data_IF_511037382709
#
_entry.id   IF_511037382709
#
_cell.length_a   1.000
_cell.length_b   1.000
_cell.length_c   1.000
_cell.angle_alpha   90.00
_cell.angle_beta   90.00
_cell.angle_gamma   90.00
#
_symmetry.space_group_name_H-M   'P 1'
#
loop_
_entity.id
_entity.type
_entity.pdbx_description
1 polymer ?
#
# COMPACT_ATOMS: atom_id res chain seq x y z
N UNK A 1 -5.58 -13.89 10.01
CA UNK A 1 -5.04 -12.32 9.69
C UNK A 1 -5.54 -10.92 10.09
N UNK A 2 -6.92 -11.55 10.98
CA UNK A 2 -7.37 -10.24 11.70
C UNK A 2 -6.94 -10.05 13.64
N UNK A 3 -5.86 -10.87 13.49
CA UNK A 3 -5.09 -10.33 14.57
C UNK A 3 -3.97 -9.70 14.61
N UNK A 4 -3.88 -8.19 15.41
CA UNK A 4 -2.36 -7.68 15.02
C UNK A 4 -1.54 -7.46 15.65
N UNK A 5 -0.16 -8.00 15.72
CA UNK A 5 0.51 -7.49 16.99
C UNK A 5 0.99 -6.32 17.17
N UNK A 6 1.18 -5.56 17.69
CA UNK A 6 1.68 -3.88 17.17
C UNK A 6 3.18 -3.63 18.01
N UNK A 7 3.58 -5.02 18.68
CA UNK A 7 5.27 -4.53 18.75
C UNK A 7 6.04 -4.98 17.31
N UNK A 8 5.51 -5.71 16.47
CA UNK A 8 6.00 -6.80 15.23
C UNK A 8 5.47 -5.14 14.43
N UNK A 9 4.44 -4.23 13.95
CA UNK A 9 4.35 -3.66 13.45
C UNK A 9 4.89 -2.38 13.55
N UNK A 10 4.64 -2.06 14.96
CA UNK A 10 5.49 -0.76 15.06
C UNK A 10 7.27 -1.10 14.85
N UNK A 11 7.69 -2.28 14.81
CA UNK A 11 9.37 -2.80 14.30
C UNK A 11 8.98 -2.39 12.98
N UNK A 12 8.03 -3.17 12.20
CA UNK A 12 7.88 -3.12 11.03
C UNK A 12 7.84 -1.23 10.37
N UNK A 13 6.70 -0.37 10.75
CA UNK A 13 6.68 0.65 10.64
C UNK A 13 8.15 1.59 10.90
N UNK A 14 8.94 1.77 11.74
CA UNK A 14 10.29 2.12 11.64
C UNK A 14 10.96 2.08 10.92
N UNK A 15 11.01 0.19 10.07
CA UNK A 15 12.02 0.40 9.24
C UNK A 15 11.45 0.46 7.37
N UNK A 16 10.60 1.10 7.83
CA UNK A 16 10.12 1.41 7.04
C UNK A 16 10.04 3.13 6.66
N UNK A 17 9.91 3.47 8.13
CA UNK A 17 10.05 4.85 8.08
C UNK A 17 12.11 5.31 7.84
N UNK A 18 12.53 4.47 8.06
CA UNK A 18 13.99 4.47 7.76
C UNK A 18 14.25 4.40 6.56
N UNK A 19 13.78 3.86 6.03
CA UNK A 19 13.79 3.38 4.12
C UNK A 19 13.74 4.49 3.68
N UNK A 20 12.23 5.30 4.02
CA UNK A 20 11.92 5.83 3.36
C UNK A 20 12.02 7.61 3.78
N UNK A 21 12.96 7.52 4.74
CA UNK A 21 13.00 9.29 5.54
C UNK A 21 13.22 10.26 4.31
N UNK A 22 14.02 9.84 3.23
CA UNK A 22 14.27 10.81 2.08
C UNK A 22 13.67 11.19 1.38
N UNK A 23 12.87 10.69 0.68
CA UNK A 23 11.58 10.82 -0.18
C UNK A 23 10.49 11.81 -0.26
N UNK A 24 10.81 12.78 1.26
CA UNK A 24 9.96 13.92 1.40
C UNK A 24 8.43 13.50 1.09
N UNK A 25 8.07 12.33 1.62
CA UNK A 25 6.18 11.76 1.50
C UNK A 25 5.68 13.34 2.50
N UNK A 26 4.70 13.74 2.06
CA UNK A 26 3.66 14.37 3.14
C UNK A 26 2.55 13.68 3.58
N UNK A 27 2.08 12.26 2.79
CA UNK A 27 0.83 11.55 3.38
C UNK A 27 1.27 10.05 2.71
N UNK A 28 0.86 8.89 3.76
CA UNK A 28 1.03 7.27 3.28
C UNK A 28 -0.76 7.26 3.39
N UNK A 29 -0.14 6.29 2.00
CA UNK A 29 -1.96 5.55 1.59
C UNK A 29 -1.50 4.11 1.50
N UNK A 30 -2.82 3.64 1.87
CA UNK A 30 -3.18 2.42 1.99
C UNK A 30 -4.54 2.08 1.64
N UNK A 31 -4.87 0.55 1.45
CA UNK A 31 -6.41 -0.18 1.27
C UNK A 31 -6.83 -0.72 2.71
N UNK A 32 -7.79 -0.47 3.01
CA UNK A 32 -8.33 -1.72 4.09
C UNK A 32 -8.32 -2.93 3.38
N UNK A 33 -8.61 -3.96 4.19
CA UNK A 33 -7.92 -3.88 5.98
C UNK A 33 -6.83 -4.24 6.42
N UNK A 34 -6.15 -4.88 5.97
CA UNK A 34 -4.94 -5.33 6.46
C UNK A 34 -3.64 -4.24 6.18
N UNK A 35 -3.66 -3.33 5.29
CA UNK A 35 -2.11 -2.28 5.41
C UNK A 35 -2.79 -1.15 5.91
N UNK A 36 -3.81 -1.53 6.54
CA UNK A 36 -4.14 -0.02 7.34
C UNK A 36 -2.67 -0.24 8.51
N UNK A 37 -2.84 -1.16 9.07
CA UNK A 37 -1.81 -1.64 10.57
C UNK A 37 -0.13 -1.02 10.03
N UNK A 38 0.44 -1.64 9.01
CA UNK A 38 1.47 -1.59 8.81
C UNK A 38 2.11 0.40 8.33
N UNK A 39 0.48 0.86 7.40
CA UNK A 39 0.87 2.09 7.15
C UNK A 39 0.80 3.25 8.32
N UNK A 40 -0.36 3.08 9.15
CA UNK A 40 -0.33 3.55 10.14
C UNK A 40 0.79 3.72 11.44
N UNK A 41 1.81 2.41 11.53
CA UNK A 41 2.58 2.52 12.14
C UNK A 41 4.12 3.48 11.46
N UNK A 42 4.30 3.03 10.10
CA UNK A 42 4.95 3.88 9.18
C UNK A 42 4.59 5.20 9.07
N UNK A 43 3.30 5.58 9.07
CA UNK A 43 3.06 7.20 9.08
C UNK A 43 3.22 8.00 10.35
N UNK A 44 2.89 6.83 11.91
CA UNK A 44 3.64 7.89 13.02
C UNK A 44 5.01 7.97 12.96
N UNK A 45 6.00 7.06 12.83
CA UNK A 45 7.29 7.56 12.54
C UNK A 45 7.85 8.56 11.85
N UNK A 46 6.79 8.67 10.69
CA UNK A 46 7.27 9.95 9.59
C UNK A 46 6.45 11.17 9.91
N UNK A 47 5.58 10.82 11.13
CA UNK A 47 4.95 12.48 11.52
C UNK A 47 4.28 12.84 9.86
N UNK A 48 3.20 12.11 9.64
CA UNK A 48 2.53 12.03 8.40
C UNK A 48 1.35 11.76 8.65
N UNK A 49 0.34 12.24 8.00
CA UNK A 49 -1.03 11.71 8.10
C UNK A 49 -1.72 10.03 6.98
N UNK A 50 -2.10 9.41 7.80
CA UNK A 50 -2.63 8.30 7.11
C UNK A 50 -3.97 8.64 6.26
N UNK A 51 -4.03 8.29 5.30
CA UNK A 51 -5.67 7.66 4.49
C UNK A 51 -5.39 6.15 3.93
N UNK A 52 -6.36 5.77 3.76
CA UNK A 52 -6.70 4.35 2.95
C UNK A 52 -8.38 4.45 2.36
N UNK A 53 -7.83 3.57 1.11
CA UNK A 53 -8.81 3.48 0.54
C UNK A 53 -9.83 2.37 1.07
N UNK A 54 -11.23 2.85 0.77
CA UNK A 54 -12.56 2.01 1.07
C UNK A 54 -12.43 1.05 -0.11
N UNK A 55 -13.09 -0.23 0.22
CA UNK A 55 -13.79 -0.79 -0.71
C UNK A 55 -15.40 -0.93 -0.87
N UNK A 56 -15.83 -0.06 0.02
CA UNK A 56 -17.31 0.36 -0.04
C UNK A 56 -17.51 2.12 0.32
N UNK A 57 -18.19 2.91 -0.13
CA UNK A 57 -19.03 4.09 -0.24
C UNK A 57 -19.70 3.85 1.49
N UNK A 58 -19.49 4.49 2.28
CA UNK A 58 -20.08 5.02 3.44
C UNK A 58 -20.85 5.97 3.05
N UNK A 59 -22.08 5.97 4.20
CA UNK A 59 -23.02 6.70 3.81
C UNK A 59 -22.86 8.14 4.65
N UNK A 60 -21.31 8.78 5.05
CA UNK A 60 -20.91 9.83 5.80
C UNK A 60 -19.85 10.41 4.65
N UNK A 61 -19.54 9.60 3.39
CA UNK A 61 -18.51 10.34 2.32
C UNK A 61 -19.20 11.09 1.23
N UNK A 62 -18.89 11.83 0.96
CA UNK A 62 -19.38 12.83 0.12
C UNK A 62 -19.71 12.05 -1.37
N UNK A 63 -20.44 12.89 -2.20
CA UNK A 63 -20.88 12.35 -3.19
C UNK A 63 -19.68 12.29 -4.46
N UNK A 64 -19.06 13.16 -4.29
CA UNK A 64 -17.67 12.96 -5.59
C UNK A 64 -16.74 11.87 -4.48
N UNK A 65 -16.48 11.39 -5.29
CA UNK A 65 -15.12 10.95 -4.78
C UNK A 65 -14.16 10.36 -5.78
N UNK A 66 -12.99 9.70 -5.59
CA UNK A 66 -12.09 9.44 -6.17
C UNK A 66 -12.82 8.00 -6.43
N UNK A 67 -12.35 7.00 -7.54
CA UNK A 67 -12.79 5.62 -7.65
C UNK A 67 -12.07 4.89 -8.39
N UNK A 68 -11.73 3.65 -8.09
CA UNK A 68 -11.06 3.04 -9.50
C UNK A 68 -11.67 1.81 -9.30
N UNK A 69 -10.84 0.93 -9.74
CA UNK A 69 -11.48 -0.90 -10.35
C UNK A 69 -10.20 -1.61 -9.93
N UNK A 70 -9.86 -2.16 -8.95
CA UNK A 70 -8.79 -3.58 -9.07
C UNK A 70 -9.48 -4.98 -9.24
N UNK A 71 -9.15 -5.75 -10.07
CA UNK A 71 -9.14 -7.30 -9.76
C UNK A 71 -8.60 -7.89 -8.36
N UNK A 72 -9.87 -8.73 -7.74
CA UNK A 72 -9.33 -9.21 -6.46
C UNK A 72 -8.85 -10.26 -6.50
N UNK A 73 -7.31 -10.75 -5.84
CA UNK A 73 -6.93 -11.63 -5.85
C UNK A 73 -7.54 -13.05 -5.31
N UNK A 74 -8.31 -12.69 -4.60
CA UNK A 74 -9.15 -13.83 -3.47
C UNK A 74 -10.72 -14.18 -4.43
N UNK A 75 -11.02 -13.70 -5.19
CA UNK A 75 -12.19 -13.70 -5.44
C UNK A 75 -12.93 -13.74 -6.97
N UNK A 76 -12.13 -13.76 -8.15
CA UNK A 76 -12.42 -13.49 -9.51
C UNK A 76 -13.00 -12.21 -9.84
N UNK A 77 -13.22 -11.13 -9.10
CA UNK A 77 -14.33 -10.13 -8.80
C UNK A 77 -13.61 -8.94 -8.73
N UNK A 78 -13.61 -7.97 -9.72
CA UNK A 78 -13.70 -6.32 -9.65
C UNK A 78 -13.29 -6.26 -7.89
N UNK A 79 -13.01 -5.24 -7.68
CA UNK A 79 -12.99 -4.66 -6.22
C UNK A 79 -12.88 -3.03 -6.67
N UNK A 80 -13.72 -2.05 -5.77
CA UNK A 80 -13.94 -0.85 -5.39
C UNK A 80 -12.87 -0.55 -4.88
N UNK A 81 -11.89 0.41 -5.36
CA UNK A 81 -11.12 1.59 -3.76
C UNK A 81 -11.49 2.81 -4.23
N UNK A 82 -12.05 3.69 -2.84
CA UNK A 82 -12.38 4.85 -2.93
C UNK A 82 -11.82 5.88 -2.20
N UNK A 83 -11.20 6.91 -2.29
CA UNK A 83 -11.58 8.00 -1.92
C UNK A 83 -12.03 9.41 -1.85
N UNK A 84 -12.59 9.94 0.00
CA UNK A 84 -12.83 11.14 -0.70
C UNK A 84 -11.57 12.23 -1.17
N UNK A 85 -12.45 12.95 -1.61
CA UNK A 85 -11.24 14.51 -1.91
C UNK A 85 -10.85 15.24 -0.77
N UNK A 86 -11.29 15.25 0.12
CA UNK A 86 -11.21 15.92 0.93
C UNK A 86 -9.73 15.76 1.90
N UNK A 87 -9.28 14.44 1.67
CA UNK A 87 -7.83 13.77 1.93
C UNK A 87 -7.32 13.48 1.37
N UNK A 88 -7.46 13.28 0.12
CA UNK A 88 -6.27 13.26 -0.86
C UNK A 88 -5.94 14.32 -2.15
N UNK A 89 -5.29 15.62 -2.36
CA UNK A 89 -5.64 16.29 -2.80
C UNK A 89 -4.02 16.73 -3.53
N UNK A 90 -4.18 17.38 -4.99
CA UNK A 90 -3.08 17.58 -5.83
C UNK A 90 -1.87 18.10 -5.37
N UNK A 91 -0.36 17.37 -5.96
CA UNK A 91 0.68 18.22 -5.34
C UNK A 91 1.04 17.50 -4.01
N UNK A 92 0.08 16.89 -3.56
CA UNK A 92 0.77 15.92 -2.60
C UNK A 92 1.91 15.14 -2.95
N UNK A 93 2.82 14.28 -2.07
CA UNK A 93 4.10 13.82 -2.06
C UNK A 93 3.15 12.02 -1.47
N UNK A 94 3.21 11.17 -2.17
CA UNK A 94 2.18 9.92 -1.47
C UNK A 94 3.56 9.07 -1.63
N UNK A 95 3.37 8.48 -0.29
CA UNK A 95 4.38 7.12 0.10
C UNK A 95 3.17 6.05 0.37
N UNK A 96 2.84 5.22 -0.53
CA UNK A 96 1.97 3.89 -0.74
C UNK A 96 2.19 2.92 0.21
N UNK A 97 1.77 2.30 1.32
CA UNK A 97 1.89 1.16 2.04
C UNK A 97 0.95 0.20 2.15
N UNK A 98 1.11 -1.15 1.90
CA UNK A 98 0.84 -2.64 2.07
C UNK A 98 1.28 -3.89 2.65
N UNK A 99 -0.26 -4.15 3.00
CA UNK A 99 0.19 -5.75 3.47
C UNK A 99 1.50 -6.58 2.60
N UNK A 100 1.00 -6.77 1.35
CA UNK A 100 1.12 -7.71 0.52
C UNK A 100 1.43 -6.85 -0.83
N UNK A 101 2.30 -7.06 -1.33
CA UNK A 101 2.82 -7.38 -3.05
C UNK A 101 2.78 -8.55 -3.64
N UNK A 102 1.58 -8.88 -4.33
CA UNK A 102 1.60 -10.15 -5.32
C UNK A 102 1.66 -9.37 -6.50
N UNK A 103 0.31 -9.43 -6.98
CA UNK A 103 0.56 -9.26 -8.43
C UNK A 103 0.95 -7.27 -8.30
N UNK A 104 0.48 -6.99 -7.33
CA UNK A 104 0.68 -5.87 -7.58
C UNK A 104 -0.59 -4.94 -8.07
N UNK A 105 -1.82 -5.58 -7.92
CA UNK A 105 -3.32 -4.98 -8.89
C UNK A 105 -3.87 -3.85 -7.55
N UNK A 106 -3.68 -4.23 -6.22
CA UNK A 106 -4.49 -3.09 -5.24
C UNK A 106 -3.18 -2.06 -5.35
N UNK A 107 -2.04 -1.85 -5.55
CA UNK A 107 -0.96 -1.17 -4.98
C UNK A 107 -1.29 0.31 -6.59
N UNK A 108 -1.38 -1.02 -7.99
CA UNK A 108 -1.58 -0.25 -9.08
C UNK A 108 -2.75 0.83 -8.94
N UNK A 109 -3.57 -0.26 -8.32
CA UNK A 109 -5.24 0.61 -8.16
C UNK A 109 -5.07 2.17 -6.90
N UNK A 110 -4.30 1.89 -5.91
CA UNK A 110 -3.71 3.45 -5.00
C UNK A 110 -3.21 4.15 -5.67
N UNK A 111 -2.14 3.93 -6.65
CA UNK A 111 -1.62 4.90 -7.69
C UNK A 111 -2.14 5.47 -8.50
N UNK A 112 -3.39 4.49 -9.05
CA UNK A 112 -4.92 5.20 -10.13
C UNK A 112 -5.31 6.39 -9.51
N UNK A 113 -5.58 5.93 -8.38
CA UNK A 113 -6.48 7.07 -7.06
C UNK A 113 -5.35 8.16 -6.70
N UNK A 114 -4.27 8.08 -6.66
CA UNK A 114 -3.36 9.18 -6.51
C UNK A 114 -3.36 10.19 -7.48
N UNK A 115 -3.00 9.64 -8.62
CA UNK A 115 -3.20 10.23 -10.14
C UNK A 115 -4.27 11.18 -10.33
N UNK A 116 -5.78 10.43 -10.40
CA UNK A 116 -6.75 10.79 -10.59
C UNK A 116 -6.61 12.36 -9.50
N UNK A 117 -6.09 12.23 -8.19
CA UNK A 117 -6.00 13.30 -7.23
C UNK A 117 -5.22 14.12 -7.75
N UNK A 118 -4.23 14.17 -8.83
CA UNK A 118 -2.94 14.80 -9.04
C UNK A 118 -2.02 15.03 -7.74
N UNK A 119 -1.99 14.19 -6.78
CA UNK A 119 -0.69 13.64 -5.99
C UNK A 119 0.19 12.61 -7.20
N UNK A 120 1.54 12.87 -6.53
CA UNK A 120 2.63 12.22 -6.71
C UNK A 120 3.32 11.26 -5.73
N UNK A 121 3.78 9.83 -6.34
CA UNK A 121 4.01 8.58 -5.86
C UNK A 121 5.30 9.02 -5.94
N UNK A 122 5.65 8.86 -4.60
CA UNK A 122 7.32 8.67 -4.17
C UNK A 122 8.07 7.52 -3.87
N UNK A 123 6.67 6.84 -3.15
CA UNK A 123 7.84 5.27 -3.18
C UNK A 123 6.61 4.49 -2.83
N UNK A 124 6.66 3.31 -2.26
CA UNK A 124 6.30 1.84 -2.51
C UNK A 124 6.63 0.98 -1.47
N UNK A 125 6.22 0.83 0.20
CA UNK A 125 6.32 0.00 0.98
C UNK A 125 5.60 -1.20 0.94
N UNK A 126 5.74 -2.29 0.83
CA UNK A 126 5.24 -3.91 1.76
C UNK A 126 5.69 -4.66 2.32
N UNK A 127 5.02 -4.81 3.38
CA UNK A 127 5.87 -6.31 4.17
C UNK A 127 5.99 -7.53 3.64
N UNK A 128 5.20 -7.86 2.84
CA UNK A 128 5.69 -8.94 2.11
C UNK A 128 5.67 -8.88 0.68
N UNK A 129 6.63 -9.82 0.07
CA UNK A 129 6.12 -9.47 -1.62
C UNK A 129 6.62 -10.83 -1.83
N UNK A 130 5.68 -11.50 -2.88
CA UNK A 130 5.89 -12.75 -3.47
C UNK A 130 6.34 -12.58 -4.97
N UNK A 131 7.48 -12.49 -4.91
CA UNK A 131 8.38 -11.91 -5.93
C UNK A 131 7.44 -13.33 -7.14
N UNK A 132 7.69 -14.10 -7.32
CA UNK A 132 7.18 -15.34 -8.42
C UNK A 132 5.65 -14.60 -8.52
N UNK A 133 4.64 -13.45 -8.18
CA UNK A 133 3.26 -13.31 -8.75
C UNK A 133 3.83 -11.61 -10.07
N UNK A 134 4.94 -11.50 -10.00
CA UNK A 134 5.16 -10.13 -10.67
C UNK A 134 5.22 -9.21 -10.24
N UNK A 135 4.43 -8.78 -9.40
CA UNK A 135 3.90 -7.16 -8.76
C UNK A 135 5.08 -6.23 -8.73
N UNK A 136 6.27 -6.44 -8.71
CA UNK A 136 7.19 -5.91 -8.80
C UNK A 136 7.88 -5.06 -10.06
N UNK A 137 7.70 -6.01 -11.07
CA UNK A 137 7.50 -5.67 -12.43
C UNK A 137 6.46 -5.26 -12.85
N UNK A 138 5.54 -5.02 -12.60
CA UNK A 138 4.39 -4.01 -13.28
C UNK A 138 4.14 -2.98 -12.23
N UNK A 139 4.85 -2.63 -11.08
CA UNK A 139 5.43 -1.52 -10.56
C UNK A 139 5.97 -0.94 -11.41
N UNK A 140 7.67 -1.44 -12.05
CA UNK A 140 8.81 -0.77 -12.44
C UNK A 140 8.65 0.68 -13.00
N UNK A 141 7.71 0.41 -14.09
CA UNK A 141 7.68 1.87 -15.19
C UNK A 141 6.81 2.96 -14.50
N UNK A 142 6.81 3.15 -12.79
CA UNK A 142 6.46 4.33 -12.37
C UNK A 142 7.83 5.01 -11.49
N UNK A 143 9.37 4.32 -11.89
CA UNK A 143 10.47 5.10 -11.65
C UNK A 143 10.78 5.40 -10.01
N UNK A 144 9.71 4.76 -8.94
CA UNK A 144 9.93 5.42 -7.62
C UNK A 144 10.56 3.80 -6.79
N UNK A 145 11.16 3.77 -5.76
CA UNK A 145 11.39 3.14 -4.94
C UNK A 145 10.43 1.83 -4.14
N UNK A 146 10.60 0.91 -4.57
CA UNK A 146 10.22 0.01 -4.15
C UNK A 146 10.38 -0.97 -2.78
N UNK A 147 10.50 -0.85 -1.87
CA UNK A 147 11.09 -2.10 -0.78
C UNK A 147 9.71 -2.97 0.01
N UNK A 148 10.32 -4.12 0.09
CA UNK A 148 9.17 -5.08 0.72
C UNK A 148 10.71 -5.80 1.92
N UNK A 149 9.55 -5.84 2.98
CA UNK A 149 10.62 -6.14 4.45
C UNK A 149 11.06 -7.74 4.48
N UNK A 150 9.81 -8.49 3.83
CA UNK A 150 10.48 -9.90 3.31
C UNK A 150 9.68 -10.66 2.16
N UNK A 151 10.20 -10.82 1.42
CA UNK A 151 10.70 -11.63 0.16
C UNK A 151 10.31 -13.35 -0.22
N UNK A 152 9.25 -13.55 -0.50
CA UNK A 152 9.06 -14.69 -0.49
C UNK A 152 9.54 -15.42 -1.71
N UNK A 153 10.61 -16.49 -2.31
CA UNK A 153 10.60 -16.57 -3.91
C UNK A 153 9.78 -17.68 -3.84
N UNK A 154 9.58 -18.61 -3.58
CA UNK A 154 8.52 -19.78 -3.48
C UNK A 154 8.01 -20.22 -2.09
N UNK A 155 6.11 -21.12 -2.64
CA UNK A 155 5.50 -21.48 -1.69
C UNK A 155 4.78 -22.91 -2.22
N UNK A 156 5.76 -23.55 -2.23
CA UNK A 156 5.40 -25.20 -2.75
C UNK A 156 5.07 -26.19 -1.36
N UNK A 157 4.13 -26.26 -1.51
CA UNK A 157 3.39 -27.26 -0.40
C UNK A 157 3.04 -26.21 0.94
N UNK A 158 3.68 -27.01 1.90
CA UNK A 158 3.78 -26.30 3.17
C UNK A 158 5.11 -25.25 3.56
N UNK A 159 6.09 -25.45 2.72
CA UNK A 159 7.52 -24.77 2.40
C UNK A 159 7.16 -23.34 1.89
N UNK A 160 7.37 -22.70 2.57
CA UNK A 160 8.05 -21.13 2.06
C UNK A 160 9.47 -21.18 1.67
N UNK A 161 9.73 -20.66 1.21
CA UNK A 161 11.02 -19.89 0.80
C UNK A 161 11.31 -18.31 0.93
N UNK A 162 11.99 -17.99 1.72
CA UNK A 162 12.57 -16.37 1.72
C UNK A 162 13.96 -16.15 1.16
N UNK A 163 13.88 -14.85 0.49
CA UNK A 163 15.10 -14.81 -0.06
C UNK A 163 15.99 -14.14 0.81
N UNK A 164 17.17 -14.56 0.64
CA UNK A 164 18.29 -13.88 1.59
C UNK A 164 18.52 -13.05 1.90
N UNK A 165 18.65 -12.46 2.89
CA UNK A 165 19.09 -10.76 2.64
C UNK A 165 20.37 -10.28 2.41
#
# INVERSE_FOLDING_TARGET
NHQVDPVLMDACGKEFARRFRDIAATKVLTAEISGIAPALMTAYHLGLPVVYARKSKPVTMPDQVFLTLTPSHTKGRTVELIISPEYLAGGERVLIIDDFLATGATILGLVRLAQTAGAVIVGIGALIEKSFEGGRAALAHLGVPVESLAVIESMEGDLIRFQDG
#
